data_IF_388952856757
#
_entry.id   IF_388952856757
#
_cell.length_a   1.000
_cell.length_b   1.000
_cell.length_c   1.000
_cell.angle_alpha   90.00
_cell.angle_beta   90.00
_cell.angle_gamma   90.00
#
_symmetry.space_group_name_H-M   'P 1'
#
loop_
_entity.id
_entity.type
_entity.pdbx_description
1 polymer ?
#
# COMPACT_ATOMS: atom_id res chain seq x y z
N UNK A 1 -13.60 -1.08 -14.97
CA UNK A 1 -12.46 -0.65 -15.18
C UNK A 1 -11.34 -0.56 -13.81
N UNK A 2 -10.29 -0.83 -14.06
CA UNK A 2 -9.14 -0.42 -13.18
C UNK A 2 -9.25 1.19 -13.09
N UNK A 3 -9.42 1.79 -11.91
CA UNK A 3 -9.35 2.91 -11.90
C UNK A 3 -7.95 3.79 -11.30
N UNK A 4 -7.53 4.86 -11.49
CA UNK A 4 -6.91 5.49 -10.45
C UNK A 4 -7.78 6.47 -9.72
N UNK A 5 -7.47 6.28 -8.36
CA UNK A 5 -8.82 7.18 -7.40
C UNK A 5 -7.62 8.76 -7.62
N UNK A 6 -8.49 9.63 -7.37
CA UNK A 6 -8.25 11.03 -7.05
C UNK A 6 -7.00 11.14 -5.73
N UNK A 7 -5.80 11.68 -5.85
CA UNK A 7 -4.73 11.62 -5.20
C UNK A 7 -5.49 12.40 -3.97
N UNK A 8 -6.69 13.42 -3.88
CA UNK A 8 -6.86 14.07 -2.86
C UNK A 8 -7.60 12.74 -1.86
N UNK A 9 -8.13 11.93 -2.24
CA UNK A 9 -9.28 10.75 -1.11
C UNK A 9 -8.35 9.62 -0.81
N UNK A 10 -6.94 9.67 -0.75
CA UNK A 10 -5.50 9.26 -0.38
C UNK A 10 -4.87 9.79 0.13
N UNK A 11 -4.88 10.78 -0.13
CA UNK A 11 -3.36 11.61 -0.25
C UNK A 11 -3.08 12.02 1.15
N UNK A 12 -4.20 12.46 2.04
CA UNK A 12 -4.10 12.48 3.31
C UNK A 12 -3.66 11.12 4.49
N UNK A 13 -4.01 10.32 3.95
CA UNK A 13 -3.77 8.88 4.84
C UNK A 13 -2.54 8.74 3.93
N UNK A 14 -1.93 8.85 3.23
CA UNK A 14 -0.14 8.30 2.77
C UNK A 14 0.43 8.94 2.89
N UNK A 15 0.54 10.90 3.17
CA UNK A 15 1.14 11.58 4.11
C UNK A 15 0.90 11.16 5.33
N UNK A 16 -0.14 10.72 5.92
CA UNK A 16 0.15 10.52 7.63
C UNK A 16 0.86 9.34 7.97
N UNK A 17 1.23 8.19 6.88
CA UNK A 17 1.85 7.15 6.94
C UNK A 17 3.57 7.63 6.64
N UNK A 18 3.03 8.18 5.67
CA UNK A 18 4.90 9.30 5.22
C UNK A 18 5.42 10.07 6.44
N UNK A 19 4.88 10.60 7.03
CA UNK A 19 4.82 11.82 8.51
C UNK A 19 5.86 10.38 9.76
N UNK A 20 4.74 9.49 9.68
CA UNK A 20 5.04 8.14 10.49
C UNK A 20 6.62 7.51 10.37
N UNK A 21 6.62 7.54 8.88
CA UNK A 21 7.75 6.60 8.48
C UNK A 21 9.15 7.82 8.99
N UNK A 22 8.63 8.65 8.48
CA UNK A 22 9.76 9.96 8.77
C UNK A 22 10.38 10.44 9.79
N UNK A 23 9.18 10.15 10.55
CA UNK A 23 9.66 10.42 12.02
C UNK A 23 10.33 9.21 12.82
N UNK A 24 10.23 8.40 12.54
CA UNK A 24 10.89 6.99 12.66
C UNK A 24 12.56 6.82 11.62
N UNK A 25 12.70 7.50 10.97
CA UNK A 25 13.77 7.68 10.39
C UNK A 25 14.02 6.48 9.04
N UNK A 26 12.68 6.46 8.69
CA UNK A 26 12.74 5.67 7.45
C UNK A 26 12.37 6.60 6.29
N UNK A 27 13.88 6.28 4.99
CA UNK A 27 13.90 7.08 4.21
C UNK A 27 12.09 7.22 3.12
N UNK A 28 12.07 8.49 3.11
CA UNK A 28 10.54 8.78 2.03
C UNK A 28 10.51 8.04 1.08
N UNK A 29 9.24 7.28 0.31
CA UNK A 29 8.98 6.57 -0.87
C UNK A 29 8.22 7.12 -1.10
N UNK A 30 8.02 7.57 -2.71
CA UNK A 30 7.03 8.27 -3.33
C UNK A 30 5.81 7.12 -3.60
N UNK A 31 4.73 7.59 -3.31
CA UNK A 31 3.80 6.66 -3.67
C UNK A 31 3.30 7.35 -5.49
N UNK A 32 3.58 6.38 -6.28
CA UNK A 32 3.24 6.80 -7.89
C UNK A 32 1.76 6.93 -7.92
N UNK A 33 0.55 5.98 -6.96
CA UNK A 33 -0.57 6.23 -7.30
C UNK A 33 -1.20 4.72 -6.82
N UNK A 34 -2.94 5.14 -5.66
CA UNK A 34 -3.07 3.92 -5.83
C UNK A 34 -4.54 3.74 -7.05
N UNK A 35 -3.94 2.23 -7.52
CA UNK A 35 -5.01 1.47 -8.20
C UNK A 35 -6.31 1.08 -7.57
N UNK A 36 -7.58 1.03 -8.15
CA UNK A 36 -8.59 0.60 -7.32
C UNK A 36 -9.50 -0.41 -8.35
N UNK A 37 -9.91 -1.43 -7.87
CA UNK A 37 -11.11 -2.11 -9.01
C UNK A 37 -9.73 -3.05 -9.88
N UNK A 38 -8.42 -3.25 -9.62
CA UNK A 38 -7.56 -3.45 -10.35
C UNK A 38 -6.03 -3.32 -10.12
N UNK A 39 -5.41 -3.80 -10.96
CA UNK A 39 -3.91 -3.34 -10.95
C UNK A 39 -3.69 -2.44 -11.43
N UNK A 40 -2.66 -1.65 -11.08
CA UNK A 40 -2.11 -0.44 -12.00
C UNK A 40 -2.09 -0.86 -13.40
N UNK A 41 -1.53 -1.70 -13.66
CA UNK A 41 -0.79 -2.40 -15.20
C UNK A 41 -1.98 -2.40 -16.13
N UNK A 42 -3.44 -2.70 -15.59
CA UNK A 42 -4.65 -2.33 -16.59
C UNK A 42 -5.15 -1.47 -16.60
N UNK A 43 -4.71 -0.09 -16.18
CA UNK A 43 -5.52 0.95 -15.96
C UNK A 43 -5.20 1.54 -17.43
N UNK A 44 -5.99 2.31 -17.99
CA UNK A 44 -6.22 2.53 -19.97
C UNK A 44 -6.65 1.33 -20.78
N UNK A 45 -6.64 0.11 -20.20
CA UNK A 45 -7.17 -1.03 -20.72
C UNK A 45 -8.58 -1.42 -20.55
N UNK A 46 -9.33 -1.94 -21.69
CA UNK A 46 -10.03 -2.71 -21.39
C UNK A 46 -10.10 -3.87 -20.21
N UNK A 47 -9.28 -4.29 -19.52
CA UNK A 47 -8.91 -5.50 -18.89
C UNK A 47 -9.11 -4.95 -17.38
N UNK A 48 -9.57 -5.50 -16.28
CA UNK A 48 -9.41 -5.90 -15.03
C UNK A 48 -8.64 -6.59 -14.36
N UNK A 49 -7.42 -5.85 -14.18
CA UNK A 49 -6.30 -6.75 -13.49
C UNK A 49 -6.37 -7.33 -12.45
N UNK A 50 -6.92 -8.47 -12.83
CA UNK A 50 -7.48 -8.94 -11.56
C UNK A 50 -6.07 -9.97 -10.75
N UNK A 51 -5.72 -10.04 -9.53
CA UNK A 51 -5.05 -10.80 -9.05
C UNK A 51 -5.44 -11.57 -8.15
N UNK A 52 -4.42 -12.35 -7.68
CA UNK A 52 -5.28 -13.30 -6.32
C UNK A 52 -5.40 -12.57 -4.71
N UNK A 53 -4.39 -11.98 -4.77
CA UNK A 53 -4.18 -10.98 -3.75
C UNK A 53 -5.41 -10.13 -3.63
N UNK A 54 -5.63 -9.76 -2.75
CA UNK A 54 -6.72 -8.45 -2.68
C UNK A 54 -6.25 -7.40 -2.43
N UNK A 55 -5.26 -7.09 -2.23
CA UNK A 55 -4.04 -5.62 -2.31
C UNK A 55 -2.88 -6.65 -2.81
N UNK A 56 -1.96 -5.40 -3.22
CA UNK A 56 -0.36 -5.80 -3.59
C UNK A 56 0.06 -4.05 -3.65
N UNK A 57 1.13 -4.05 -3.20
CA UNK A 57 2.39 -2.74 -3.63
C UNK A 57 3.31 -3.04 -5.01
N UNK A 58 3.76 -2.67 -5.93
CA UNK A 58 4.74 -2.76 -6.57
C UNK A 58 5.36 -2.04 -5.93
N UNK A 59 6.41 -2.97 -5.37
CA UNK A 59 7.77 -2.76 -4.53
C UNK A 59 8.73 -3.63 -4.86
N UNK A 60 9.20 -4.07 -6.17
CA UNK A 60 10.16 -4.01 -6.69
C UNK A 60 11.09 -3.39 -7.42
N UNK A 61 12.49 -2.79 -7.07
CA UNK A 61 13.07 -2.15 -7.67
C UNK A 61 13.24 -1.69 -9.39
N UNK A 62 13.05 -3.08 -10.19
CA UNK A 62 13.18 -2.76 -11.39
C UNK A 62 11.76 -3.13 -12.00
N UNK A 63 10.46 -3.24 -11.08
CA UNK A 63 9.38 -3.23 -11.55
C UNK A 63 9.06 -1.51 -12.38
N UNK A 64 8.23 -0.90 -13.05
CA UNK A 64 8.43 -0.09 -13.71
C UNK A 64 6.85 0.68 -13.56
N UNK A 65 6.36 -0.02 -12.39
CA UNK A 65 5.39 0.53 -11.78
C UNK A 65 5.41 0.74 -9.89
N UNK A 66 6.61 0.85 -9.64
CA UNK A 66 7.21 0.86 -8.76
C UNK A 66 6.53 1.84 -7.68
N UNK A 67 6.11 1.75 -6.76
CA UNK A 67 5.29 3.17 -5.62
C UNK A 67 3.75 2.91 -6.28
N UNK A 68 3.56 2.16 -6.75
CA UNK A 68 1.68 2.08 -6.92
C UNK A 68 1.39 0.76 -6.11
N UNK A 69 0.41 1.20 -4.91
CA UNK A 69 -0.23 0.48 -4.39
C UNK A 69 -1.96 -0.01 -5.23
N UNK A 70 -1.97 -1.28 -5.33
CA UNK A 70 -3.57 -2.21 -5.79
C UNK A 70 -4.04 -2.61 -5.03
N UNK A 71 -5.44 -2.10 -5.08
CA UNK A 71 -6.78 -2.98 -4.15
C UNK A 71 -7.31 -3.67 -5.32
N UNK A 72 -8.22 -4.76 -4.90
CA UNK A 72 -9.58 -5.03 -6.08
C UNK A 72 -10.65 -4.03 -5.70
N UNK A 73 -10.92 -4.29 -4.63
CA UNK A 73 -11.72 -3.70 -3.88
C UNK A 73 -11.85 -2.58 -4.04
N UNK A 74 -13.20 -1.84 -4.51
CA UNK A 74 -13.80 -0.39 -4.72
C UNK A 74 -14.01 0.32 -3.77
N UNK A 75 -14.41 -0.28 -2.47
CA UNK A 75 -14.94 0.19 -1.22
C UNK A 75 -13.56 0.95 -0.57
N UNK A 76 -13.89 2.80 -0.29
CA UNK A 76 -12.94 2.92 0.38
C UNK A 76 -12.90 2.87 2.12
N UNK A 77 -13.66 1.78 2.11
CA UNK A 77 -13.40 1.03 3.79
C UNK A 77 -12.18 0.26 3.90
N UNK A 78 -11.64 -0.06 2.57
CA UNK A 78 -9.91 -0.55 1.94
C UNK A 78 -8.93 0.19 2.42
N UNK A 79 -9.14 1.60 2.30
CA UNK A 79 -8.25 2.42 2.25
C UNK A 79 -7.89 3.62 3.61
N UNK A 80 -9.50 3.61 4.11
CA UNK A 80 -9.43 4.85 5.10
C UNK A 80 -10.77 3.65 6.01
N UNK A 81 -9.89 4.29 7.05
CA UNK A 81 -10.69 4.15 8.48
C UNK A 81 -12.18 4.74 8.36
N UNK A 82 -13.51 4.52 8.71
CA UNK A 82 -14.52 5.78 9.25
C UNK A 82 -13.98 7.12 9.36
N UNK A 83 -13.00 6.97 10.04
CA UNK A 83 -12.61 8.26 10.41
C UNK A 83 -11.29 8.96 9.75
N UNK A 84 -11.57 8.83 8.51
CA UNK A 84 -10.71 9.01 7.63
C UNK A 84 -8.88 8.78 8.20
N UNK A 85 -8.46 7.85 9.00
CA UNK A 85 -6.94 7.65 8.78
C UNK A 85 -6.67 6.15 8.37
N UNK A 86 -5.77 6.21 7.84
CA UNK A 86 -4.97 4.85 6.76
C UNK A 86 -5.61 3.50 7.79
N UNK A 87 -6.36 2.70 6.67
CA UNK A 87 -6.47 1.44 6.98
C UNK A 87 -5.43 0.59 7.06
N UNK A 88 -5.54 -0.38 8.13
CA UNK A 88 -4.26 -1.43 8.13
C UNK A 88 -4.17 -2.12 6.75
N UNK A 89 -5.03 -2.24 5.87
CA UNK A 89 -4.57 -2.84 4.84
C UNK A 89 -3.80 -1.93 3.96
N UNK A 90 -4.02 -0.38 4.20
CA UNK A 90 -3.31 0.50 3.39
C UNK A 90 -1.73 0.83 3.98
N UNK A 91 -1.67 0.68 5.03
CA UNK A 91 -0.87 0.80 5.75
C UNK A 91 0.05 -0.64 5.67
N UNK A 92 -0.31 -1.95 5.48
CA UNK A 92 0.31 -2.89 4.92
C UNK A 92 1.16 -3.02 3.99
N UNK A 93 0.45 -2.51 2.81
CA UNK A 93 0.68 -2.19 1.25
C UNK A 93 1.77 -0.97 1.20
N UNK A 94 1.71 -0.14 1.81
CA UNK A 94 2.65 1.05 2.14
C UNK A 94 4.11 0.53 2.73
N UNK A 95 3.82 0.14 3.65
CA UNK A 95 4.80 -1.25 4.56
C UNK A 95 5.75 -1.90 3.22
N UNK A 96 5.31 -2.47 2.75
CA UNK A 96 5.92 -2.83 1.03
C UNK A 96 7.24 -1.54 0.75
N UNK A 97 6.36 -0.67 -0.05
CA UNK A 97 7.41 0.30 -0.49
C UNK A 97 8.48 0.99 0.20
N UNK A 98 8.43 0.76 1.82
CA UNK A 98 9.38 1.43 2.56
C UNK A 98 10.28 0.31 2.87
N UNK A 99 9.79 -0.84 3.08
CA UNK A 99 10.86 -2.37 3.05
C UNK A 99 10.60 -2.76 1.38
N UNK A 100 11.50 -2.59 -0.17
CA UNK A 100 10.99 -3.04 -0.98
C UNK A 100 11.97 -4.36 -1.32
N UNK A 101 11.72 -5.47 -1.88
CA UNK A 101 11.64 -6.43 -1.97
C UNK A 101 11.93 -7.58 -1.09
N UNK A 102 11.41 -7.22 0.53
CA UNK A 102 11.66 -7.63 1.97
C UNK A 102 10.33 -8.94 1.42
N UNK A 103 9.09 -9.04 1.36
CA UNK A 103 8.20 -10.05 1.35
C UNK A 103 7.80 -9.79 2.82
N UNK A 104 6.91 -10.13 3.25
CA UNK A 104 6.90 -10.04 5.06
C UNK A 104 7.90 -10.18 6.00
N UNK A 105 8.99 -10.09 5.47
CA UNK A 105 10.33 -10.09 6.39
C UNK A 105 10.60 -9.40 7.93
N UNK A 106 11.30 -9.41 8.43
CA UNK A 106 11.90 -8.65 9.51
C UNK A 106 12.09 -7.23 9.37
N UNK A 107 12.34 -6.43 8.04
CA UNK A 107 12.09 -5.61 7.70
C UNK A 107 10.96 -4.71 7.49
N UNK A 108 9.61 -5.99 7.04
CA UNK A 108 8.88 -5.30 6.33
C UNK A 108 8.05 -5.16 8.19
N UNK A 109 8.41 -6.22 8.99
CA UNK A 109 7.34 -6.41 9.89
C UNK A 109 7.89 -4.82 10.66
N UNK A 110 9.47 -4.25 10.87
CA UNK A 110 9.34 -3.83 11.66
C UNK A 110 8.79 -2.17 11.36
N UNK A 111 8.65 -2.02 10.08
CA UNK A 111 8.03 -0.73 9.36
C UNK A 111 6.45 -0.49 9.46
N UNK A 112 5.71 -2.09 9.00
CA UNK A 112 4.48 -1.83 9.70
C UNK A 112 3.75 -2.01 11.04
N UNK A 113 4.47 -2.06 12.03
CA UNK A 113 4.87 -2.22 13.26
C UNK A 113 4.69 -0.19 13.76
N UNK A 114 5.84 0.07 13.13
CA UNK A 114 6.18 1.81 13.23
C UNK A 114 5.29 2.39 12.46
N UNK A 115 4.39 1.50 11.67
CA UNK A 115 3.64 2.75 11.26
C UNK A 115 1.95 2.84 11.99
N UNK A 116 2.06 2.02 12.67
CA UNK A 116 1.28 1.63 14.32
C UNK A 116 0.64 0.30 14.18
N UNK A 117 0.41 -0.70 13.43
CA UNK A 117 -0.08 -1.98 13.20
C UNK A 117 0.49 -3.17 13.56
N UNK A 118 0.98 -3.57 14.56
CA UNK A 118 1.57 -4.61 15.24
C UNK A 118 0.77 -6.02 14.69
N UNK A 119 -0.13 -5.85 14.96
CA UNK A 119 -1.16 -6.82 14.18
C UNK A 119 -0.95 -7.61 13.28
N UNK A 120 -0.60 -6.43 12.01
CA UNK A 120 -0.50 -7.14 11.34
C UNK A 120 1.36 -7.90 10.85
N UNK A 121 2.26 -7.13 11.57
CA UNK A 121 3.68 -8.25 11.95
C UNK A 121 3.27 -9.38 12.17
N UNK A 122 2.78 -9.73 13.26
CA UNK A 122 2.16 -10.87 13.94
C UNK A 122 1.60 -12.01 13.14
N UNK A 123 0.27 -11.64 12.46
CA UNK A 123 -0.63 -11.89 11.38
C UNK A 123 0.27 -12.68 10.37
N UNK A 124 1.36 -12.13 10.26
CA UNK A 124 2.13 -12.51 8.86
C UNK A 124 3.60 -12.95 9.42
N UNK A 125 3.70 -13.80 10.44
CA UNK A 125 5.02 -14.02 11.04
C UNK A 125 5.12 -15.75 10.38
N UNK A 126 6.29 -15.96 9.74
CA UNK A 126 5.46 -17.61 9.22
C UNK A 126 5.44 -17.86 8.12
N UNK A 127 4.95 -16.87 7.24
CA UNK A 127 4.74 -17.05 6.02
C UNK A 127 6.04 -16.46 4.73
#
# INVERSE_FOLDING_TARGET
MAEALDPSVYGAAVAALGAKAGAAGFRDVPVAGISVGGCAESIGTPRRGAFRRRAHAHNHPRDPLFGWICILSTSAGRLLTPTGRPSALLAHEYAHLLAPNSGHGERWRTVVTTLGHPAEAEARRGR
#
